data_IF_345841866771
#
_entry.id   IF_345841866771
#
_cell.length_a   1.000
_cell.length_b   1.000
_cell.length_c   1.000
_cell.angle_alpha   90.00
_cell.angle_beta   90.00
_cell.angle_gamma   90.00
#
_symmetry.space_group_name_H-M   'P 1'
#
loop_
_entity.id
_entity.type
_entity.pdbx_description
1 polymer ?
#
# COMPACT_ATOMS: atom_id res chain seq x y z
N UNK A 1 16.73 7.12 56.04
CA UNK A 1 17.71 6.20 54.85
C UNK A 1 16.60 5.43 54.15
N UNK A 2 15.13 5.88 54.35
CA UNK A 2 14.39 4.64 53.44
C UNK A 2 14.27 5.23 52.25
N UNK A 3 14.29 6.64 51.71
CA UNK A 3 13.67 7.57 50.90
C UNK A 3 14.77 7.06 49.37
N UNK A 4 15.50 7.18 49.64
CA UNK A 4 16.95 6.56 48.30
C UNK A 4 16.91 5.76 47.66
N UNK A 5 15.93 4.19 48.80
CA UNK A 5 16.46 3.45 47.76
C UNK A 5 15.46 3.03 47.05
N UNK A 6 13.88 3.54 48.03
CA UNK A 6 12.58 3.67 47.38
C UNK A 6 13.08 4.01 45.46
N UNK A 7 13.35 5.62 45.75
CA UNK A 7 13.64 5.86 44.30
C UNK A 7 14.94 5.22 43.31
N UNK A 8 16.02 4.74 44.07
CA UNK A 8 16.97 3.59 42.97
C UNK A 8 15.82 2.48 42.47
N UNK A 9 14.71 1.54 43.07
CA UNK A 9 14.20 0.71 43.17
C UNK A 9 13.25 0.82 41.90
N UNK A 10 12.65 2.60 41.98
CA UNK A 10 11.92 2.53 40.69
C UNK A 10 12.32 3.08 39.52
N UNK A 11 13.34 3.57 39.63
CA UNK A 11 14.31 4.12 38.30
C UNK A 11 14.45 2.60 37.45
N UNK A 12 15.11 2.00 38.27
CA UNK A 12 15.06 0.55 37.88
C UNK A 12 14.05 0.20 37.49
N UNK A 13 12.74 -0.18 38.28
CA UNK A 13 11.67 -0.91 37.47
C UNK A 13 11.50 -0.04 36.42
N UNK A 14 11.07 1.04 36.36
CA UNK A 14 10.98 1.48 34.74
C UNK A 14 11.75 1.46 33.94
N UNK A 15 13.52 1.52 34.15
CA UNK A 15 13.97 1.02 33.07
C UNK A 15 13.94 -0.63 32.40
N UNK A 16 13.46 -1.39 33.12
CA UNK A 16 13.63 -2.79 32.68
C UNK A 16 12.04 -2.46 32.10
N UNK A 17 10.85 -2.08 32.78
CA UNK A 17 9.41 -1.63 32.23
C UNK A 17 9.72 -1.22 30.55
N UNK A 18 10.80 -0.24 30.27
CA UNK A 18 11.11 0.52 29.17
C UNK A 18 11.61 -0.59 28.09
N UNK A 19 12.55 -1.26 28.08
CA UNK A 19 13.12 -2.28 27.56
C UNK A 19 12.45 -2.85 27.17
N UNK A 20 11.10 -3.59 28.34
CA UNK A 20 10.24 -4.77 27.58
C UNK A 20 9.34 -4.29 26.82
N UNK A 21 8.84 -3.05 27.00
CA UNK A 21 7.94 -2.12 25.66
C UNK A 21 8.50 -2.35 24.64
N UNK A 22 9.99 -1.40 24.70
CA UNK A 22 10.56 -1.87 23.21
C UNK A 22 10.35 -3.01 22.37
N UNK A 23 11.09 -4.04 23.03
CA UNK A 23 10.95 -5.39 22.31
C UNK A 23 9.74 -5.66 21.76
N UNK A 24 8.70 -5.54 22.02
CA UNK A 24 7.39 -6.02 21.48
C UNK A 24 7.07 -5.46 20.26
N UNK A 25 7.58 -4.17 19.83
CA UNK A 25 7.19 -3.28 18.97
C UNK A 25 7.39 -3.82 17.38
N UNK A 26 8.85 -4.39 17.45
CA UNK A 26 9.84 -4.55 16.10
C UNK A 26 9.03 -5.64 15.15
N UNK A 27 8.54 -6.51 14.91
CA UNK A 27 8.85 -7.79 14.45
C UNK A 27 8.51 -7.85 13.63
N UNK A 28 7.28 -6.21 12.91
CA UNK A 28 7.34 -6.59 11.39
C UNK A 28 6.67 -5.61 10.57
N UNK A 29 7.55 -4.14 11.25
CA UNK A 29 7.76 -2.86 10.58
C UNK A 29 7.93 -2.70 9.06
N UNK A 30 9.31 -3.44 8.86
CA UNK A 30 10.51 -3.46 8.04
C UNK A 30 9.54 -3.84 6.70
N UNK A 31 8.60 -5.16 7.01
CA UNK A 31 7.93 -5.60 5.77
C UNK A 31 6.65 -4.79 5.20
N UNK A 32 7.08 -4.68 3.87
CA UNK A 32 6.14 -3.50 2.75
C UNK A 32 5.43 -4.99 2.15
N UNK A 33 3.78 -3.41 2.63
CA UNK A 33 2.99 -4.68 2.15
C UNK A 33 2.58 -4.70 0.50
N UNK A 34 2.97 -6.07 -0.04
CA UNK A 34 2.70 -6.03 -1.65
C UNK A 34 1.06 -5.35 -1.95
N UNK A 35 1.13 -5.22 -3.24
CA UNK A 35 -0.05 -4.64 -4.24
C UNK A 35 -1.11 -5.84 -3.56
N UNK A 36 -2.14 -4.70 -3.46
CA UNK A 36 -3.23 -4.95 -2.86
C UNK A 36 -4.53 -4.75 -3.53
N UNK A 37 -6.09 -4.97 -3.63
CA UNK A 37 -7.36 -4.17 -3.81
C UNK A 37 -7.27 -3.38 -2.70
N UNK A 38 -7.88 -1.73 -3.32
CA UNK A 38 -8.30 -0.88 -2.39
C UNK A 38 -9.48 -0.17 -2.52
N UNK A 39 -10.96 -0.38 -1.67
CA UNK A 39 -12.34 0.01 -2.20
C UNK A 39 -12.99 -1.08 -1.64
N UNK A 40 -14.22 -0.94 -1.52
CA UNK A 40 -15.22 0.61 -1.27
C UNK A 40 -16.17 0.14 -0.12
N UNK A 41 -16.21 1.07 1.22
CA UNK A 41 -17.15 1.17 2.20
C UNK A 41 -18.72 1.14 1.51
N UNK A 42 -19.42 0.71 1.82
CA UNK A 42 -20.49 1.05 1.58
C UNK A 42 -21.27 1.70 2.97
N UNK A 43 -21.97 2.76 2.61
CA UNK A 43 -22.78 3.16 3.38
C UNK A 43 -23.54 2.94 4.41
N UNK A 44 -22.60 2.09 5.26
CA UNK A 44 -23.89 1.55 6.65
C UNK A 44 -22.87 1.28 8.17
N UNK A 45 -21.77 1.59 8.00
CA UNK A 45 -21.15 1.89 9.28
C UNK A 45 -21.70 3.67 10.09
N UNK A 46 -22.28 4.00 10.96
CA UNK A 46 -22.52 4.73 11.78
C UNK A 46 -21.71 5.28 11.95
N UNK A 47 -20.95 6.65 12.54
CA UNK A 47 -19.95 7.16 12.70
C UNK A 47 -20.06 7.26 14.01
N UNK A 48 -18.88 6.01 14.70
CA UNK A 48 -18.45 6.27 15.73
C UNK A 48 -16.64 5.71 16.06
N UNK A 49 -16.11 6.67 16.15
CA UNK A 49 -14.64 7.24 17.06
C UNK A 49 -13.59 5.81 17.17
N UNK A 50 -12.86 6.48 16.25
CA UNK A 50 -11.36 5.87 15.94
C UNK A 50 -10.71 5.47 14.63
N UNK A 51 -9.96 6.26 14.26
CA UNK A 51 -8.97 5.46 12.82
C UNK A 51 -9.45 6.01 12.27
N UNK A 52 -9.63 7.41 11.89
CA UNK A 52 -9.34 7.90 9.89
C UNK A 52 -8.47 7.08 8.98
N UNK A 53 -8.69 6.08 8.36
CA UNK A 53 -8.10 5.87 7.53
C UNK A 53 -8.95 6.43 6.01
N UNK A 54 -7.95 7.45 5.17
CA UNK A 54 -8.37 7.98 3.84
C UNK A 54 -8.09 6.87 3.13
N UNK A 55 -8.97 5.89 2.92
CA UNK A 55 -9.26 5.34 1.59
C UNK A 55 -9.72 5.91 0.37
N UNK A 56 -8.61 5.99 -0.12
CA UNK A 56 -9.13 6.87 -1.93
C UNK A 56 -9.56 6.15 -2.65
N UNK A 57 -10.93 6.80 -2.49
CA UNK A 57 -12.04 5.96 -3.55
C UNK A 57 -12.04 6.85 -4.61
N UNK A 58 -12.00 7.02 -5.88
CA UNK A 58 -12.36 7.66 -7.03
C UNK A 58 -13.77 7.35 -7.34
N UNK A 59 -14.82 8.51 -6.93
CA UNK A 59 -15.65 9.09 -7.85
C UNK A 59 -15.88 9.53 -8.55
N UNK A 60 -16.25 8.95 -9.68
CA UNK A 60 -17.11 9.57 -10.65
C UNK A 60 -18.26 9.88 -11.32
N UNK A 61 -18.43 10.85 -11.64
CA UNK A 61 -19.95 11.27 -12.41
C UNK A 61 -20.04 10.71 -13.96
N UNK A 62 -20.80 9.67 -13.87
CA UNK A 62 -21.00 8.93 -15.51
C UNK A 62 -22.46 9.56 -16.01
N UNK A 63 -22.05 10.64 -17.40
CA UNK A 63 -23.32 11.01 -17.82
C UNK A 63 -23.39 10.31 -19.26
N UNK A 64 -24.32 9.76 -19.28
CA UNK A 64 -24.86 8.62 -19.95
C UNK A 64 -25.97 9.73 -21.54
N UNK A 65 -25.42 9.74 -22.71
CA UNK A 65 -26.77 10.65 -23.37
C UNK A 65 -28.33 9.87 -23.12
N UNK A 66 -29.35 10.56 -22.95
CA UNK A 66 -31.09 10.05 -23.02
C UNK A 66 -31.14 9.01 -21.43
N UNK A 67 -29.58 8.86 -20.83
CA UNK A 67 -30.50 8.05 -19.45
C UNK A 67 -29.77 9.21 -18.29
N UNK A 68 -30.24 8.75 -17.21
CA UNK A 68 -29.94 9.99 -15.61
C UNK A 68 -28.90 9.36 -15.20
N UNK A 69 -27.57 10.70 -15.03
CA UNK A 69 -26.72 10.77 -14.22
C UNK A 69 -26.27 10.02 -12.95
N UNK A 70 -25.62 9.31 -13.00
CA UNK A 70 -25.15 8.06 -12.15
C UNK A 70 -23.46 8.75 -11.39
N UNK A 71 -23.51 8.43 -9.52
CA UNK A 71 -21.86 8.43 -9.55
C UNK A 71 -21.73 6.89 -9.74
N UNK A 72 -20.24 6.53 -9.77
CA UNK A 72 -19.69 5.51 -9.89
C UNK A 72 -18.76 5.99 -8.67
N UNK A 73 -18.62 4.72 -8.14
CA UNK A 73 -17.10 4.23 -7.15
C UNK A 73 -17.01 2.87 -7.15
N UNK A 74 -15.31 3.27 -8.03
CA UNK A 74 -14.89 1.99 -8.36
C UNK A 74 -13.84 1.91 -6.92
N UNK A 75 -12.88 0.69 -7.37
CA UNK A 75 -11.65 0.29 -6.36
C UNK A 75 -10.91 0.96 -7.14
N UNK A 76 -9.98 0.82 -6.13
CA UNK A 76 -8.46 1.14 -6.43
C UNK A 76 -7.24 -0.34 -6.46
N UNK A 77 -5.85 0.39 -6.65
CA UNK A 77 -4.51 -0.59 -6.11
C UNK A 77 -4.09 -0.16 -5.31
N UNK A 78 -3.28 -0.44 -4.35
CA UNK A 78 -1.96 -0.01 -3.74
C UNK A 78 -1.10 -1.14 -3.28
N UNK A 79 0.04 -0.84 -3.08
CA UNK A 79 0.92 -1.16 -2.52
C UNK A 79 2.64 -1.07 -3.47
N UNK A 80 3.39 -1.90 -2.93
CA UNK A 80 4.99 -1.80 -3.37
C UNK A 80 4.69 -2.93 -4.09
N UNK A 81 5.84 -2.67 -5.36
CA UNK A 81 6.07 -3.78 -6.35
C UNK A 81 7.82 -3.93 -6.71
N UNK A 82 8.22 -4.67 -7.35
CA UNK A 82 9.84 -4.83 -7.20
C UNK A 82 10.13 -3.91 -8.48
N UNK A 83 11.13 -3.95 -8.29
CA UNK A 83 11.74 -2.93 -9.51
C UNK A 83 13.02 -2.70 -9.17
N UNK A 84 14.07 -3.18 -10.35
CA UNK A 84 15.37 -3.11 -10.50
C UNK A 84 15.97 -2.52 -11.67
N UNK A 85 17.11 -2.34 -11.69
CA UNK A 85 18.19 -1.77 -13.35
C UNK A 85 19.00 -2.85 -13.15
N UNK A 86 18.96 -2.88 -15.11
CA UNK A 86 19.65 -3.50 -15.15
C UNK A 86 20.56 -2.79 -16.42
N UNK A 87 22.28 -3.39 -16.66
CA UNK A 87 23.02 -3.08 -17.84
C UNK A 87 22.11 -3.44 -19.06
N UNK A 88 21.72 -2.64 -20.24
CA UNK A 88 21.10 -2.63 -21.41
C UNK A 88 21.65 -4.10 -22.37
N UNK A 89 21.13 -5.00 -22.52
CA UNK A 89 21.23 -6.26 -23.59
C UNK A 89 22.23 -5.55 -24.74
N UNK A 90 23.28 -6.52 -25.61
CA UNK A 90 23.91 -5.61 -26.44
C UNK A 90 22.57 -5.77 -27.49
N UNK A 91 21.94 -6.52 -27.43
CA UNK A 91 20.66 -6.35 -28.77
C UNK A 91 20.01 -4.67 -28.91
N UNK A 92 19.91 -4.29 -27.80
CA UNK A 92 19.12 -3.29 -27.47
C UNK A 92 20.15 -2.09 -27.59
N UNK A 93 21.69 -2.13 -26.85
CA UNK A 93 22.79 -1.11 -27.44
C UNK A 93 22.95 -1.30 -29.23
N UNK A 94 23.04 -2.27 -29.61
CA UNK A 94 22.62 -2.38 -31.20
C UNK A 94 21.84 -1.39 -32.22
N UNK A 95 20.93 -1.29 -31.11
CA UNK A 95 19.73 -0.22 -31.88
C UNK A 95 19.47 1.36 -31.62
N UNK A 96 20.00 1.42 -30.28
CA UNK A 96 20.27 2.63 -29.29
C UNK A 96 21.41 2.27 -28.52
N UNK A 97 22.76 3.26 -28.80
CA UNK A 97 23.86 2.52 -28.06
C UNK A 97 23.81 3.92 -27.17
N UNK A 98 22.97 4.68 -26.94
CA UNK A 98 22.75 5.72 -25.57
C UNK A 98 22.07 4.54 -24.62
N UNK A 99 21.11 4.00 -25.02
CA UNK A 99 20.12 3.54 -23.76
C UNK A 99 21.42 2.55 -23.13
N UNK A 100 22.12 2.68 -21.92
CA UNK A 100 22.70 2.11 -21.21
C UNK A 100 22.33 1.45 -20.17
N UNK A 101 20.73 1.55 -19.85
CA UNK A 101 20.37 1.05 -18.66
C UNK A 101 19.01 0.51 -19.00
N UNK A 102 18.56 -0.61 -18.73
CA UNK A 102 17.19 -1.54 -18.93
C UNK A 102 16.24 -1.13 -17.55
N UNK A 103 15.72 -0.51 -16.85
CA UNK A 103 14.83 -0.76 -15.65
C UNK A 103 13.24 -1.49 -16.17
N UNK A 104 13.68 -2.84 -15.40
CA UNK A 104 12.43 -3.97 -14.77
C UNK A 104 11.73 -3.34 -13.65
N UNK A 105 10.17 -2.71 -13.97
CA UNK A 105 9.46 -2.41 -13.18
C UNK A 105 8.54 -3.90 -13.23
N UNK A 106 7.93 -4.56 -11.95
CA UNK A 106 6.38 -4.79 -11.20
C UNK A 106 5.72 -3.48 -11.27
N UNK A 107 4.55 -3.42 -11.90
CA UNK A 107 3.97 -2.69 -11.79
C UNK A 107 2.20 -3.26 -10.77
N UNK A 108 1.63 -2.10 -9.97
CA UNK A 108 0.56 -2.66 -9.45
C UNK A 108 -0.83 -2.06 -10.11
N UNK A 109 -1.43 -3.25 -10.69
CA UNK A 109 -2.47 -3.21 -12.25
C UNK A 109 -3.67 -3.49 -11.42
N UNK A 110 -5.07 -3.34 -12.08
CA UNK A 110 -6.44 -4.13 -12.02
C UNK A 110 -6.08 -5.23 -13.12
N UNK A 111 -6.00 -6.51 -13.21
CA UNK A 111 -6.00 -7.40 -14.00
C UNK A 111 -7.36 -8.07 -14.24
N UNK A 112 -7.75 -7.96 -13.49
CA UNK A 112 -9.26 -9.01 -13.42
C UNK A 112 -10.51 -7.95 -12.94
N UNK A 113 -11.85 -7.80 -13.81
CA UNK A 113 -13.01 -6.74 -13.41
C UNK A 113 -13.47 -8.00 -13.17
N UNK A 114 -14.61 -7.87 -11.97
CA UNK A 114 -15.71 -8.97 -11.55
C UNK A 114 -16.77 -8.35 -12.48
N UNK A 115 -17.87 -9.64 -12.67
CA UNK A 115 -18.81 -9.33 -13.73
C UNK A 115 -19.73 -7.79 -12.99
N UNK A 116 -20.87 -7.42 -14.18
CA UNK A 116 -21.47 -6.04 -13.82
C UNK A 116 -22.70 -5.91 -12.49
N UNK A 117 -22.56 -6.91 -11.73
CA UNK A 117 -23.62 -7.53 -10.80
C UNK A 117 -22.19 -7.92 -9.11
N UNK A 118 -21.29 -7.79 -9.53
CA UNK A 118 -20.38 -7.48 -8.23
C UNK A 118 -19.23 -6.21 -8.67
N UNK A 119 -19.10 -5.29 -8.41
CA UNK A 119 -18.53 -4.20 -8.62
C UNK A 119 -17.39 -3.76 -7.67
N UNK A 120 -16.60 -5.56 -7.90
CA UNK A 120 -15.33 -5.52 -7.38
C UNK A 120 -14.16 -6.01 -8.72
N UNK A 121 -12.90 -5.62 -8.31
CA UNK A 121 -11.87 -6.16 -9.72
C UNK A 121 -10.25 -6.49 -8.60
N UNK A 122 -9.90 -7.33 -9.20
CA UNK A 122 -8.97 -7.88 -8.35
C UNK A 122 -7.09 -7.24 -8.57
N UNK A 123 -6.47 -7.00 -7.63
CA UNK A 123 -5.05 -6.67 -7.52
C UNK A 123 -4.26 -7.66 -8.20
N UNK A 124 -3.40 -7.07 -8.85
CA UNK A 124 -1.77 -8.04 -9.11
C UNK A 124 -0.53 -6.83 -9.63
N UNK A 125 -0.08 -8.02 -10.29
CA UNK A 125 1.36 -7.56 -10.37
C UNK A 125 1.50 -7.82 -11.67
N UNK A 126 1.90 -6.40 -12.59
CA UNK A 126 2.20 -6.91 -13.99
C UNK A 126 3.37 -6.31 -14.24
N UNK A 127 4.39 -7.12 -15.68
CA UNK A 127 5.51 -6.45 -15.81
C UNK A 127 6.14 -5.97 -16.72
N UNK A 128 6.86 -4.75 -16.65
CA UNK A 128 6.73 -3.45 -17.58
C UNK A 128 8.23 -3.81 -17.51
N UNK A 129 8.59 -4.09 -19.22
CA UNK A 129 10.11 -4.07 -19.48
C UNK A 129 10.31 -2.75 -20.50
N UNK A 130 10.70 -1.56 -19.50
CA UNK A 130 11.06 -0.67 -20.21
C UNK A 130 12.06 -0.20 -21.15
N UNK A 131 11.70 -0.24 -22.80
CA UNK A 131 12.91 0.04 -23.25
C UNK A 131 12.76 1.63 -23.89
#
# INVERSE_FOLDING_TARGET
MPTRLKCIALVLAWSVLSVLVISTYGHNVWKRPGCHKVGKFDMTVPVTLYMFQVRYCHTRKVSIPDCVEFHITTNACRGFCESWSIPSAIETLRVNPFQLITSVGQCCNIMETEDPQDIGFSAAKTYDDSI
#
